data_IF_427492676918
#
_entry.id   IF_427492676918
#
_cell.length_a   1.000
_cell.length_b   1.000
_cell.length_c   1.000
_cell.angle_alpha   90.00
_cell.angle_beta   90.00
_cell.angle_gamma   90.00
#
_symmetry.space_group_name_H-M   'P 1'
#
loop_
_entity.id
_entity.type
_entity.pdbx_description
1 polymer ?
#
# COMPACT_ATOMS: atom_id res chain seq x y z
N UNK A 1 1.32 13.07 26.46
CA UNK A 1 2.44 13.15 25.03
C UNK A 1 3.42 12.10 25.47
N UNK A 2 2.84 10.98 24.89
CA UNK A 2 3.44 9.45 25.31
C UNK A 2 4.03 9.19 23.53
N UNK A 3 3.75 9.47 22.59
CA UNK A 3 4.60 9.34 21.05
C UNK A 3 6.16 9.79 20.67
N UNK A 4 6.86 10.96 21.30
CA UNK A 4 8.18 11.00 21.04
C UNK A 4 9.30 10.07 21.43
N UNK A 5 8.72 9.06 22.67
CA UNK A 5 10.08 8.21 22.92
C UNK A 5 9.88 7.08 21.52
N UNK A 6 9.28 7.17 20.67
CA UNK A 6 9.36 6.00 19.74
C UNK A 6 10.49 5.98 18.45
N UNK A 7 10.90 7.56 18.72
CA UNK A 7 11.99 8.05 18.15
C UNK A 7 13.03 8.68 18.87
N UNK A 8 13.20 8.81 19.71
CA UNK A 8 13.96 9.32 21.03
C UNK A 8 14.43 8.06 22.15
N UNK A 9 15.04 7.96 22.67
CA UNK A 9 14.92 7.10 23.87
C UNK A 9 16.00 5.71 23.97
N UNK A 10 15.40 4.71 25.18
CA UNK A 10 16.77 3.76 25.01
C UNK A 10 16.07 2.35 24.31
N UNK A 11 14.73 2.59 23.69
CA UNK A 11 14.54 1.54 23.15
C UNK A 11 15.38 1.31 21.15
N UNK A 12 15.09 2.94 20.74
CA UNK A 12 16.09 2.98 19.71
C UNK A 12 17.71 2.76 19.96
N UNK A 13 18.43 2.53 20.98
CA UNK A 13 20.04 2.33 21.15
C UNK A 13 19.49 0.52 21.40
N UNK A 14 18.50 0.34 22.27
CA UNK A 14 18.41 -1.30 22.22
C UNK A 14 18.57 -1.80 20.98
N UNK A 15 17.66 -1.23 20.15
CA UNK A 15 17.41 -1.96 18.59
C UNK A 15 18.35 -0.90 17.55
N UNK A 16 19.83 -0.51 18.11
CA UNK A 16 20.16 0.04 17.25
C UNK A 16 20.37 0.90 15.77
N UNK A 17 18.90 1.80 16.22
CA UNK A 17 18.20 2.31 15.04
C UNK A 17 18.84 3.76 14.56
N UNK A 18 18.95 4.21 13.71
CA UNK A 18 19.38 5.53 13.59
C UNK A 18 19.06 6.69 14.43
N UNK A 19 19.56 7.71 14.70
CA UNK A 19 19.14 8.76 15.21
C UNK A 19 18.52 9.64 14.61
N UNK A 20 17.40 9.69 14.82
CA UNK A 20 16.42 10.89 14.63
C UNK A 20 17.15 12.08 14.70
N UNK A 21 17.35 12.70 13.33
CA UNK A 21 17.98 14.40 13.62
C UNK A 21 16.63 15.37 14.44
N UNK A 22 17.00 16.88 14.27
CA UNK A 22 15.89 18.31 15.12
C UNK A 22 14.89 17.48 14.08
N UNK A 23 13.19 18.05 15.13
CA UNK A 23 11.74 17.68 14.47
C UNK A 23 12.02 18.52 13.25
N UNK A 24 11.19 18.23 11.93
CA UNK A 24 10.92 18.92 10.86
C UNK A 24 9.09 19.04 10.71
N UNK A 25 8.83 19.59 9.49
CA UNK A 25 7.46 19.38 9.13
C UNK A 25 7.21 19.45 7.72
N UNK A 26 6.72 18.94 6.86
CA UNK A 26 6.10 18.95 5.46
C UNK A 26 4.57 18.66 5.19
N UNK A 27 4.06 18.87 3.97
CA UNK A 27 2.85 18.22 3.04
C UNK A 27 2.85 17.61 2.57
N UNK A 28 4.27 17.05 1.96
CA UNK A 28 4.27 16.25 0.51
C UNK A 28 5.29 15.34 1.09
N UNK A 29 5.39 13.69 0.49
CA UNK A 29 6.26 12.81 0.37
C UNK A 29 6.52 12.30 -0.41
N UNK A 30 8.00 12.29 -0.81
CA UNK A 30 8.50 11.50 -2.26
C UNK A 30 8.93 10.68 -1.62
N UNK A 31 7.60 9.37 -2.64
CA UNK A 31 8.38 8.21 -2.81
C UNK A 31 9.68 7.61 -3.51
N UNK A 32 10.40 7.49 -3.07
CA UNK A 32 11.58 6.78 -3.67
C UNK A 32 11.72 5.98 -4.69
N UNK A 33 10.74 4.50 -4.65
CA UNK A 33 10.65 3.60 -5.39
C UNK A 33 9.85 3.71 -6.84
N UNK A 34 9.46 4.80 -6.55
CA UNK A 34 8.22 5.33 -7.66
C UNK A 34 8.51 6.74 -8.23
N UNK A 35 9.50 7.05 -7.48
CA UNK A 35 9.73 9.27 -7.91
C UNK A 35 8.40 9.72 -7.89
N UNK A 36 7.65 9.62 -7.01
CA UNK A 36 6.27 10.40 -7.05
C UNK A 36 6.00 11.20 -5.92
N UNK A 37 5.68 12.27 -6.40
CA UNK A 37 4.98 13.18 -5.37
C UNK A 37 3.83 12.32 -4.46
N UNK A 38 3.47 12.37 -3.03
CA UNK A 38 2.42 12.24 -2.55
C UNK A 38 2.29 12.93 -1.26
N UNK A 39 0.64 14.05 -2.00
CA UNK A 39 0.33 15.10 -1.29
C UNK A 39 -0.29 14.23 0.28
N UNK A 40 -0.03 14.91 1.11
CA UNK A 40 -0.54 14.36 2.78
C UNK A 40 -0.95 15.37 3.87
N UNK A 41 -1.51 15.53 4.90
CA UNK A 41 -1.56 16.50 5.52
C UNK A 41 -0.45 17.07 6.22
N UNK A 42 -0.53 17.81 7.16
CA UNK A 42 0.53 18.18 7.25
C UNK A 42 0.99 17.29 8.99
N UNK A 43 2.39 16.95 8.66
CA UNK A 43 3.10 16.08 9.19
C UNK A 43 4.25 16.23 10.21
N UNK A 44 4.80 15.62 11.20
CA UNK A 44 6.02 16.01 11.60
C UNK A 44 6.80 14.81 11.67
N UNK A 45 8.43 14.62 11.43
CA UNK A 45 9.21 14.29 11.21
C UNK A 45 10.43 14.33 11.65
N UNK A 46 11.64 13.29 11.86
CA UNK A 46 12.79 13.37 12.30
C UNK A 46 13.96 13.21 10.93
N UNK A 47 14.69 13.94 10.50
CA UNK A 47 15.26 13.29 9.49
C UNK A 47 16.25 11.92 9.77
N UNK A 48 16.18 11.39 9.22
CA UNK A 48 16.86 10.45 9.56
C UNK A 48 18.47 9.81 8.46
N UNK A 49 19.31 9.62 8.87
CA UNK A 49 20.91 8.93 8.39
C UNK A 49 20.84 7.54 7.95
N UNK A 50 21.65 7.16 6.89
CA UNK A 50 22.14 6.18 6.29
C UNK A 50 20.89 5.23 6.09
N UNK A 51 21.14 4.18 5.60
CA UNK A 51 20.20 2.90 4.94
C UNK A 51 19.90 3.63 3.27
N UNK A 52 19.12 2.42 3.04
CA UNK A 52 18.30 3.24 1.35
C UNK A 52 16.73 3.67 1.75
N UNK A 53 17.43 4.94 1.17
CA UNK A 53 15.93 5.65 1.24
C UNK A 53 14.84 5.29 0.65
N UNK A 54 13.40 5.39 1.52
CA UNK A 54 12.33 4.89 0.63
C UNK A 54 11.12 6.21 0.68
N UNK A 55 11.47 7.20 1.42
CA UNK A 55 10.77 8.08 1.66
C UNK A 55 11.46 9.73 1.80
N UNK A 56 11.41 10.42 1.17
CA UNK A 56 11.89 11.98 1.78
C UNK A 56 10.88 12.45 1.52
N UNK A 57 11.33 13.96 1.83
CA UNK A 57 10.56 15.22 2.11
C UNK A 57 10.59 15.93 0.94
N UNK A 58 10.33 17.31 0.49
CA UNK A 58 10.72 18.17 -0.64
C UNK A 58 11.80 18.67 -0.21
N UNK A 59 12.49 18.89 1.01
CA UNK A 59 14.28 19.17 0.64
C UNK A 59 14.53 18.27 0.83
N UNK A 60 14.59 17.12 0.48
CA UNK A 60 15.35 15.89 0.64
C UNK A 60 15.62 14.91 1.64
N UNK A 61 15.25 15.32 2.82
CA UNK A 61 15.41 14.70 4.18
C UNK A 61 14.51 13.75 3.76
N UNK A 62 15.54 12.35 4.33
CA UNK A 62 15.36 10.98 4.63
C UNK A 62 13.72 10.68 5.62
N UNK A 63 12.58 10.56 5.29
CA UNK A 63 11.83 10.14 6.56
C UNK A 63 11.40 8.79 7.13
N UNK A 64 11.64 7.60 5.97
CA UNK A 64 11.89 6.48 5.64
C UNK A 64 12.61 5.88 4.92
N UNK A 65 13.40 4.55 5.78
CA UNK A 65 14.89 4.34 4.92
C UNK A 65 14.87 2.57 5.15
N UNK A 66 15.02 1.55 4.23
CA UNK A 66 15.14 0.64 5.09
C UNK A 66 17.31 -0.16 5.39
N UNK A 67 16.84 -1.22 5.95
CA UNK A 67 18.47 -1.13 6.62
C UNK A 67 18.33 -3.02 6.45
N UNK A 68 19.75 -3.25 6.07
CA UNK A 68 19.99 -4.62 6.27
C UNK A 68 19.74 -5.40 7.64
N UNK A 69 19.48 -5.71 8.00
CA UNK A 69 19.40 -6.78 9.57
C UNK A 69 19.51 -8.20 9.65
N UNK A 70 21.19 -8.46 9.44
CA UNK A 70 21.00 -10.20 9.20
C UNK A 70 20.69 -11.00 7.64
N UNK A 71 19.77 -11.64 7.75
CA UNK A 71 18.89 -12.49 6.84
C UNK A 71 17.43 -11.67 6.64
N UNK A 72 17.05 -10.57 7.52
CA UNK A 72 15.99 -9.54 7.21
C UNK A 72 16.88 -8.34 6.84
N UNK A 73 15.35 -7.56 6.63
CA UNK A 73 15.50 -6.03 6.55
C UNK A 73 14.65 -5.25 7.77
N UNK A 74 14.30 -4.20 8.02
CA UNK A 74 13.85 -3.23 8.48
C UNK A 74 13.83 -2.30 7.78
N UNK A 75 12.37 -1.57 7.95
CA UNK A 75 11.94 -0.63 7.84
C UNK A 75 11.63 0.55 9.22
N UNK A 76 12.26 1.74 8.71
CA UNK A 76 11.91 2.62 9.83
C UNK A 76 11.50 3.80 9.62
N UNK A 77 10.53 4.03 10.07
CA UNK A 77 9.62 5.29 9.51
C UNK A 77 10.10 6.78 10.63
N UNK A 78 10.28 7.73 10.50
CA UNK A 78 10.26 8.28 11.65
C UNK A 78 9.39 9.98 11.83
N UNK A 79 8.13 9.21 10.97
CA UNK A 79 6.79 10.01 11.37
C UNK A 79 6.26 9.29 13.06
N UNK A 80 6.24 10.17 14.06
CA UNK A 80 6.09 9.53 15.06
C UNK A 80 4.77 9.01 14.94
N UNK A 81 4.27 7.70 14.61
CA UNK A 81 3.23 6.88 14.97
C UNK A 81 2.77 6.64 13.52
N UNK A 82 3.36 7.24 12.75
CA UNK A 82 3.01 7.49 11.29
C UNK A 82 1.92 8.34 10.83
N UNK A 83 1.56 9.31 12.32
CA UNK A 83 0.53 10.10 12.26
C UNK A 83 1.08 11.63 11.54
N UNK A 84 -0.18 12.04 10.68
CA UNK A 84 0.21 13.85 11.07
C UNK A 84 -0.53 14.81 12.06
N UNK A 85 -0.21 15.93 12.06
CA UNK A 85 -0.54 16.79 13.12
C UNK A 85 -1.77 16.54 13.66
N UNK A 86 -2.49 16.38 12.66
CA UNK A 86 -4.18 16.07 12.94
C UNK A 86 -4.41 14.80 12.88
N UNK A 87 -3.51 14.15 13.81
CA UNK A 87 -3.78 12.57 14.41
C UNK A 87 -4.21 11.41 13.21
N UNK A 88 -4.05 12.25 11.63
CA UNK A 88 -5.04 11.01 11.02
C UNK A 88 -3.76 10.51 10.60
N UNK A 89 -3.80 9.44 9.88
CA UNK A 89 -2.51 8.53 9.47
C UNK A 89 -2.15 8.91 8.17
N UNK A 90 -0.94 9.14 8.18
CA UNK A 90 -0.11 9.77 7.10
C UNK A 90 0.28 8.86 5.65
N UNK A 91 -0.33 8.87 4.54
CA UNK A 91 0.19 8.17 3.42
C UNK A 91 1.15 7.22 3.51
N UNK A 92 2.57 7.29 4.20
CA UNK A 92 3.88 6.88 4.46
C UNK A 92 3.52 5.41 4.75
N UNK A 93 2.45 5.31 6.17
CA UNK A 93 2.04 4.11 6.28
C UNK A 93 1.53 3.17 5.23
N UNK A 94 0.65 3.26 4.70
CA UNK A 94 0.16 2.16 3.53
C UNK A 94 1.49 2.10 2.70
N UNK A 95 1.99 3.02 2.40
CA UNK A 95 3.13 2.89 1.29
C UNK A 95 3.99 1.90 1.53
N UNK A 96 4.45 2.32 2.83
CA UNK A 96 5.53 0.86 3.46
C UNK A 96 4.69 -0.01 3.74
N UNK A 97 3.78 -0.68 4.37
CA UNK A 97 3.17 -1.53 4.35
C UNK A 97 3.06 -2.29 3.12
N UNK A 98 3.02 -1.22 1.47
CA UNK A 98 2.71 -1.55 0.64
C UNK A 98 4.27 -2.50 0.22
N UNK A 99 4.99 -1.18 0.36
CA UNK A 99 6.67 -2.07 0.05
C UNK A 99 7.14 -3.46 0.88
N UNK A 100 6.95 -3.20 1.82
CA UNK A 100 6.52 -4.52 2.67
C UNK A 100 6.42 -5.72 2.48
N UNK A 101 4.98 -5.77 1.90
CA UNK A 101 4.43 -7.21 1.52
C UNK A 101 5.17 -7.19 -0.02
N UNK A 102 5.62 -6.72 -0.94
CA UNK A 102 6.10 -7.00 -2.19
C UNK A 102 6.42 -8.34 -2.35
N UNK A 103 6.50 -8.75 -3.16
CA UNK A 103 7.07 -10.25 -3.31
C UNK A 103 7.04 -11.22 -2.16
N UNK A 104 6.15 -10.71 -1.11
CA UNK A 104 5.92 -11.85 -0.10
C UNK A 104 4.23 -12.58 0.03
N UNK A 105 3.42 -11.56 -1.17
CA UNK A 105 1.83 -12.42 -1.40
C UNK A 105 1.89 -13.48 -2.78
N UNK A 106 1.45 -14.63 -2.93
CA UNK A 106 1.74 -15.18 -3.68
C UNK A 106 0.60 -14.55 -5.03
N UNK A 107 -0.33 -13.40 -4.45
CA UNK A 107 -0.70 -12.59 -5.50
C UNK A 107 -0.16 -11.54 -5.51
N UNK A 108 -0.39 -10.54 -6.55
CA UNK A 108 -0.45 -8.89 -6.28
C UNK A 108 -1.71 -8.94 -6.99
N UNK A 109 -2.11 -7.58 -6.47
CA UNK A 109 -3.00 -6.22 -7.40
C UNK A 109 -2.72 -5.31 -7.16
N UNK A 110 -3.09 -4.79 -8.64
CA UNK A 110 -2.57 -3.60 -9.28
C UNK A 110 -3.80 -2.68 -9.68
N UNK A 111 -4.20 -1.59 -8.99
CA UNK A 111 -5.63 -1.09 -9.40
C UNK A 111 -5.55 -0.31 -8.36
N UNK A 112 -6.93 1.12 -8.37
CA UNK A 112 -7.69 1.23 -7.38
C UNK A 112 -8.78 0.87 -6.40
N UNK A 113 -8.32 -0.13 -6.09
CA UNK A 113 -9.74 -1.18 -5.60
C UNK A 113 -9.17 -1.77 -4.22
N UNK A 114 -9.41 -1.62 -3.24
CA UNK A 114 -9.58 -2.65 -2.48
C UNK A 114 -9.60 -3.77 -2.46
N UNK A 115 -8.94 -5.21 -2.00
CA UNK A 115 -9.10 -6.64 -2.43
C UNK A 115 -8.46 -7.32 -0.80
N UNK A 116 -9.01 -8.83 -1.45
CA UNK A 116 -9.34 -9.69 0.00
C UNK A 116 -8.55 -10.90 -0.66
N UNK A 117 -7.23 -11.56 -0.20
CA UNK A 117 -6.80 -12.68 -0.74
C UNK A 117 -7.68 -14.03 -0.12
N UNK A 118 -7.75 -15.24 -0.30
CA UNK A 118 -8.02 -16.84 0.21
C UNK A 118 -7.55 -17.65 -0.27
N UNK A 119 -7.06 -18.71 0.45
CA UNK A 119 -6.30 -19.62 -0.57
C UNK A 119 -7.64 -20.80 -0.45
N UNK A 120 -7.87 -21.25 -1.55
CA UNK A 120 -8.58 -22.45 -1.69
C UNK A 120 -7.77 -24.21 -2.10
N UNK A 121 -8.40 -25.18 -1.81
CA UNK A 121 -7.56 -26.58 -2.19
C UNK A 121 -7.08 -26.43 -4.01
N UNK A 122 -7.55 -25.26 -4.87
CA UNK A 122 -6.99 -25.22 -6.29
C UNK A 122 -5.95 -24.41 -6.17
N UNK A 123 -6.48 -23.17 -5.43
CA UNK A 123 -5.85 -21.80 -6.22
C UNK A 123 -5.89 -20.95 -5.41
N UNK A 124 -6.75 -19.79 -5.34
CA UNK A 124 -6.76 -18.08 -4.67
C UNK A 124 -8.07 -18.24 -5.17
N UNK A 125 -8.80 -17.01 -4.76
CA UNK A 125 -9.67 -16.61 -4.49
C UNK A 125 -9.24 -15.11 -4.50
N UNK A 126 -9.44 -14.29 -5.43
CA UNK A 126 -9.15 -12.76 -5.21
C UNK A 126 -10.06 -11.93 -5.13
N UNK A 127 -10.77 -11.22 -4.28
CA UNK A 127 -12.32 -10.47 -3.94
C UNK A 127 -11.68 -9.14 -4.36
N UNK A 128 -12.56 -8.83 -5.02
CA UNK A 128 -11.78 -7.13 -5.62
C UNK A 128 -13.47 -5.74 -5.32
N UNK A 129 -12.91 -4.83 -4.63
CA UNK A 129 -13.96 -4.24 -4.15
C UNK A 129 -13.42 -2.19 -4.69
N UNK A 130 -14.45 -2.00 -5.44
CA UNK A 130 -14.13 -0.51 -5.80
C UNK A 130 -15.28 0.22 -5.03
N UNK A 131 -14.60 1.09 -3.78
CA UNK A 131 -15.21 2.47 -3.02
C UNK A 131 -15.54 3.24 -4.06
N UNK A 132 -15.25 3.54 -5.18
CA UNK A 132 -15.49 4.68 -6.07
C UNK A 132 -16.50 4.99 -6.35
N UNK A 133 -17.26 6.11 -6.75
CA UNK A 133 -18.78 6.14 -7.20
C UNK A 133 -19.73 6.01 -6.24
N UNK A 134 -19.40 5.85 -5.37
CA UNK A 134 -20.72 5.59 -3.96
C UNK A 134 -20.45 7.12 -3.15
N UNK A 135 -21.60 7.63 -3.23
CA UNK A 135 -21.23 9.38 -2.73
C UNK A 135 -22.32 9.44 -1.11
N UNK A 136 -22.08 9.15 0.08
CA UNK A 136 -23.03 8.74 1.10
C UNK A 136 -23.30 10.12 1.64
N UNK A 137 -23.61 11.00 1.41
CA UNK A 137 -24.43 12.01 2.22
C UNK A 137 -25.10 11.94 3.28
N UNK A 138 -25.36 12.89 4.21
CA UNK A 138 -25.84 12.89 5.27
C UNK A 138 -27.68 12.68 5.42
N UNK A 139 -28.21 13.06 4.36
CA UNK A 139 -29.33 13.16 3.96
C UNK A 139 -29.64 12.74 2.36
N UNK A 140 -30.50 11.59 1.94
CA UNK A 140 -30.70 10.99 0.60
C UNK A 140 -29.73 9.87 0.02
N UNK A 141 -30.34 9.71 -0.75
CA UNK A 141 -29.36 8.28 -1.45
C UNK A 141 -29.46 9.71 -2.91
N UNK A 142 -27.92 9.06 -3.52
CA UNK A 142 -27.01 9.35 -4.65
C UNK A 142 -27.02 8.63 -5.58
N UNK A 143 -27.44 8.77 -6.78
CA UNK A 143 -26.97 7.50 -8.04
C UNK A 143 -25.81 7.14 -8.20
N UNK A 144 -25.29 6.09 -7.82
CA UNK A 144 -24.01 5.45 -8.19
C UNK A 144 -23.58 5.87 -9.40
N UNK A 145 -22.49 6.58 -9.39
CA UNK A 145 -21.34 7.16 -10.79
C UNK A 145 -20.65 6.20 -11.33
N UNK A 146 -21.56 5.81 -12.29
CA UNK A 146 -20.99 4.58 -13.18
C UNK A 146 -19.48 5.34 -13.74
N UNK A 147 -19.52 6.17 -13.69
CA UNK A 147 -18.17 6.44 -14.70
C UNK A 147 -16.80 6.01 -14.05
N UNK A 148 -17.16 5.73 -12.23
CA UNK A 148 -15.79 5.46 -11.79
C UNK A 148 -15.85 4.09 -11.68
N UNK A 149 -16.19 3.65 -12.95
CA UNK A 149 -15.38 1.69 -12.55
C UNK A 149 -13.64 1.93 -13.04
N UNK A 150 -12.69 0.67 -12.46
CA UNK A 150 -11.51 0.63 -11.90
C UNK A 150 -10.80 -0.80 -12.73
N UNK A 151 -10.46 -0.09 -13.90
CA UNK A 151 -9.21 -1.20 -14.30
C UNK A 151 -8.31 -1.81 -13.28
N UNK A 152 -8.11 -3.34 -13.17
CA UNK A 152 -7.52 -4.09 -12.07
C UNK A 152 -6.58 -4.91 -12.70
N UNK A 153 -5.21 -4.94 -12.82
CA UNK A 153 -4.72 -5.93 -12.94
C UNK A 153 -3.87 -7.06 -11.75
N UNK A 154 -4.29 -8.24 -12.01
CA UNK A 154 -3.88 -9.62 -10.80
C UNK A 154 -3.08 -10.50 -11.66
N UNK A 155 -1.86 -10.41 -10.71
CA UNK A 155 -0.80 -11.02 -11.09
C UNK A 155 -0.29 -12.40 -10.06
N UNK A 156 -0.07 -13.43 -10.50
CA UNK A 156 0.06 -14.92 -9.81
C UNK A 156 0.94 -15.58 -9.79
N UNK A 157 1.75 -16.55 -9.34
CA UNK A 157 2.34 -18.23 -9.79
C UNK A 157 2.09 -18.81 -9.96
N UNK A 158 2.17 -19.48 -10.85
CA UNK A 158 1.92 -20.63 -11.15
C UNK A 158 -0.42 -21.31 -11.73
N UNK A 159 -0.65 -19.88 -11.97
CA UNK A 159 -2.00 -19.74 -12.46
C UNK A 159 -2.15 -20.29 -13.89
N UNK A 160 -3.31 -20.84 -14.06
CA UNK A 160 -3.48 -21.42 -15.67
C UNK A 160 -4.56 -20.88 -16.03
N UNK A 161 -5.36 -20.77 -15.24
CA UNK A 161 -7.15 -20.40 -15.29
C UNK A 161 -7.52 -19.55 -14.55
N UNK A 162 -8.81 -18.44 -15.06
CA UNK A 162 -8.92 -17.65 -14.43
C UNK A 162 -10.26 -17.31 -14.35
N UNK A 163 -11.35 -17.14 -13.07
CA UNK A 163 -12.95 -17.54 -13.62
C UNK A 163 -13.29 -16.38 -12.55
N UNK A 164 -14.35 -15.65 -13.79
CA UNK A 164 -15.41 -13.97 -12.85
C UNK A 164 -16.23 -15.49 -11.95
N UNK A 165 -17.02 -15.11 -10.71
CA UNK A 165 -17.83 -15.56 -10.08
C UNK A 165 -19.72 -15.50 -10.34
N UNK A 166 -19.93 -13.72 -10.55
CA UNK A 166 -21.19 -13.11 -10.71
C UNK A 166 -21.52 -13.98 -12.42
N UNK A 167 -20.51 -13.86 -13.32
CA UNK A 167 -20.50 -14.15 -14.48
C UNK A 167 -20.53 -15.61 -15.50
N UNK A 168 -19.77 -16.29 -14.51
CA UNK A 168 -19.07 -17.47 -14.66
C UNK A 168 -17.94 -17.47 -15.82
N UNK A 169 -17.97 -16.03 -15.74
CA UNK A 169 -16.60 -15.73 -17.62
C UNK A 169 -15.42 -16.59 -17.14
N UNK A 170 -14.89 -16.97 -17.92
CA UNK A 170 -13.80 -17.40 -18.24
C UNK A 170 -12.52 -15.74 -18.61
N UNK A 171 -11.49 -15.74 -17.62
CA UNK A 171 -10.90 -14.38 -17.62
C UNK A 171 -9.38 -14.79 -19.07
N UNK A 172 -9.10 -14.36 -19.40
CA UNK A 172 -7.76 -14.55 -19.87
C UNK A 172 -6.83 -14.41 -19.63
N UNK A 173 -5.88 -15.12 -19.19
CA UNK A 173 -4.70 -15.58 -18.90
C UNK A 173 -3.65 -15.40 -19.60
N UNK A 174 -2.56 -13.88 -18.90
CA UNK A 174 -1.39 -14.31 -20.12
C UNK A 174 -0.18 -14.50 -19.27
N UNK A 175 0.62 -15.43 -19.96
CA UNK A 175 1.68 -16.32 -19.05
C UNK A 175 2.90 -15.11 -19.43
N UNK A 176 3.88 -14.94 -18.10
CA UNK A 176 4.77 -13.78 -17.98
C UNK A 176 6.01 -14.48 -17.52
N UNK A 177 6.78 -15.22 -18.33
CA UNK A 177 7.55 -16.07 -17.29
C UNK A 177 7.24 -17.01 -16.46
N UNK A 178 7.22 -16.79 -14.81
CA UNK A 178 6.83 -17.51 -14.23
C UNK A 178 5.70 -17.37 -13.30
N UNK A 179 5.09 -16.02 -13.40
CA UNK A 179 3.88 -15.66 -13.18
C UNK A 179 2.70 -15.10 -14.49
N UNK A 180 1.76 -14.63 -14.18
CA UNK A 180 0.51 -14.83 -14.95
C UNK A 180 -0.26 -13.59 -14.66
N UNK A 181 -0.80 -12.52 -15.63
CA UNK A 181 -1.59 -11.51 -15.39
C UNK A 181 -3.00 -12.22 -16.33
N UNK A 182 -4.04 -11.20 -15.20
CA UNK A 182 -5.35 -11.44 -15.46
C UNK A 182 -6.02 -9.61 -15.33
N UNK A 183 -7.01 -9.63 -16.39
CA UNK A 183 -6.77 -7.96 -16.46
C UNK A 183 -8.78 -7.75 -16.20
N UNK A 184 -9.33 -6.89 -15.26
CA UNK A 184 -10.82 -6.98 -15.02
C UNK A 184 -11.28 -5.48 -14.87
N UNK A 185 -11.89 -5.13 -14.97
CA UNK A 185 -12.72 -4.17 -14.64
C UNK A 185 -13.70 -4.03 -13.62
N UNK A 186 -13.43 -3.52 -12.65
CA UNK A 186 -14.56 -3.58 -11.25
C UNK A 186 -15.61 -2.59 -11.54
N UNK A 187 -16.73 -3.25 -11.34
CA UNK A 187 -17.37 -1.79 -11.58
C UNK A 187 -17.57 -0.68 -10.49
N UNK A 188 -18.30 0.71 -10.65
CA UNK A 188 -18.15 1.36 -9.60
C UNK A 188 -19.16 1.28 -8.30
N UNK A 189 -19.02 1.19 -7.24
CA UNK A 189 -19.66 0.72 -6.01
C UNK A 189 -19.82 -0.76 -6.16
N UNK A 190 -18.69 -1.46 -7.01
CA UNK A 190 -19.26 -2.67 -7.26
C UNK A 190 -18.38 -3.79 -6.26
N UNK A 191 -18.42 -4.91 -6.63
CA UNK A 191 -17.12 -6.01 -6.28
C UNK A 191 -17.09 -6.99 -7.30
N UNK A 192 -16.32 -7.36 -7.62
CA UNK A 192 -15.72 -8.87 -8.46
C UNK A 192 -14.75 -9.58 -7.67
N UNK A 193 -15.32 -10.97 -7.81
CA UNK A 193 -14.65 -12.29 -7.18
C UNK A 193 -13.85 -13.46 -8.40
N UNK A 194 -12.88 -13.32 -8.42
CA UNK A 194 -11.88 -14.03 -8.87
C UNK A 194 -11.30 -15.17 -8.72
N UNK A 195 -11.71 -16.61 -9.36
CA UNK A 195 -11.22 -17.61 -8.71
C UNK A 195 -10.23 -18.05 -9.53
N UNK A 196 -8.75 -18.14 -9.22
CA UNK A 196 -7.31 -18.23 -9.73
C UNK A 196 -6.79 -19.95 -9.50
N UNK A 197 -7.10 -20.57 -10.77
CA UNK A 197 -6.47 -22.06 -10.34
C UNK A 197 -5.14 -22.32 -11.69
#
# INVERSE_FOLDING_TARGET
MVSADQVRGPGLAALKLPAGGPVAEDTVLQWVPGNRPVISQRYRYHPITGGDALIQSTNGAVIAATYQRGKGRMVYLSIPLGLGIDQAATPAVALLLAHARQGLMPVEVRGDVEWLLNRTGKGWIVTLLNPNGNAKPQHGIVPTDRTQERPVIITAEGISQAVEWFTAEKLVVKPEGRTATVAITVPAAGVRIVELQ
#
